data_IF_688449960770
#
_entry.id   IF_688449960770
#
_cell.length_a   1.000
_cell.length_b   1.000
_cell.length_c   1.000
_cell.angle_alpha   90.00
_cell.angle_beta   90.00
_cell.angle_gamma   90.00
#
_symmetry.space_group_name_H-M   'P 1'
#
loop_
_entity.id
_entity.type
_entity.pdbx_description
1 polymer ?
#
# COMPACT_ATOMS: atom_id res chain seq x y z
N UNK A 1 8.43 -11.02 -8.11
CA UNK A 1 9.68 -9.89 -9.46
C UNK A 1 9.06 -10.27 -10.25
N UNK A 2 8.68 -11.32 -10.73
CA UNK A 2 8.26 -11.84 -12.55
C UNK A 2 6.81 -11.32 -12.76
N UNK A 3 6.38 -11.15 -11.87
CA UNK A 3 4.64 -10.55 -11.91
C UNK A 3 4.49 -9.25 -11.75
N UNK A 4 5.20 -8.47 -11.35
CA UNK A 4 5.66 -7.19 -11.55
C UNK A 4 6.07 -6.66 -12.87
N UNK A 5 7.05 -7.25 -13.62
CA UNK A 5 7.75 -7.51 -14.97
C UNK A 5 6.54 -7.41 -16.32
N UNK A 6 6.06 -8.93 -15.68
CA UNK A 6 4.45 -9.06 -16.58
C UNK A 6 3.43 -7.89 -17.05
N UNK A 7 2.95 -7.32 -15.68
CA UNK A 7 2.38 -6.20 -15.24
C UNK A 7 2.68 -4.54 -16.09
N UNK A 8 3.96 -4.35 -15.42
CA UNK A 8 4.36 -3.13 -16.34
C UNK A 8 5.16 -3.04 -17.74
N UNK A 9 5.22 -4.32 -17.86
CA UNK A 9 4.98 -4.42 -19.41
C UNK A 9 6.62 -3.47 -20.02
N UNK A 10 7.72 -3.35 -19.76
CA UNK A 10 8.73 -2.71 -19.22
C UNK A 10 9.32 -2.51 -21.52
N UNK A 11 9.10 -3.63 -21.94
CA UNK A 11 8.99 -3.47 -23.75
C UNK A 11 8.88 -2.52 -24.51
N UNK A 12 7.01 -2.13 -23.66
CA UNK A 12 5.94 -1.46 -24.30
C UNK A 12 6.45 0.56 -23.87
N UNK A 13 7.09 0.50 -22.71
CA UNK A 13 7.23 1.93 -21.97
C UNK A 13 8.29 2.57 -22.01
N UNK A 14 7.91 3.62 -22.75
CA UNK A 14 9.22 4.75 -22.68
C UNK A 14 8.98 5.04 -21.47
N UNK A 15 10.48 4.70 -21.23
CA UNK A 15 11.53 5.24 -19.90
C UNK A 15 11.15 6.31 -19.48
N UNK A 16 10.12 6.91 -18.42
CA UNK A 16 9.67 8.35 -17.78
C UNK A 16 10.35 8.40 -16.81
N UNK A 17 10.86 9.41 -16.44
CA UNK A 17 11.77 9.83 -15.44
C UNK A 17 10.35 9.97 -13.87
N UNK A 18 9.81 10.12 -14.10
CA UNK A 18 8.46 10.45 -13.41
C UNK A 18 7.98 8.66 -12.74
N UNK A 19 8.72 7.74 -13.58
CA UNK A 19 8.46 6.45 -12.78
C UNK A 19 10.16 6.13 -11.40
N UNK A 20 10.52 7.13 -10.92
CA UNK A 20 11.44 7.32 -10.55
C UNK A 20 10.93 7.37 -8.16
N UNK A 21 9.08 8.38 -8.38
CA UNK A 21 8.96 8.76 -7.55
C UNK A 21 8.02 7.45 -6.78
N UNK A 22 7.59 6.77 -7.74
CA UNK A 22 6.74 5.56 -7.13
C UNK A 22 8.39 4.56 -6.65
N UNK A 23 9.39 4.30 -6.65
CA UNK A 23 10.44 3.92 -6.59
C UNK A 23 10.61 4.04 -5.05
N UNK A 24 11.05 5.64 -5.10
CA UNK A 24 11.21 6.25 -3.48
C UNK A 24 9.90 5.95 -2.67
N UNK A 25 8.73 6.21 -3.10
CA UNK A 25 7.79 5.39 -2.23
C UNK A 25 7.97 4.39 -1.66
N UNK A 26 8.12 3.12 -2.50
CA UNK A 26 7.69 1.60 -1.87
C UNK A 26 9.79 1.65 -1.07
N UNK A 27 11.00 2.52 -1.25
CA UNK A 27 11.72 2.14 -0.30
C UNK A 27 11.28 3.02 0.93
N UNK A 28 10.96 4.29 1.34
CA UNK A 28 10.39 4.52 2.42
C UNK A 28 9.12 3.87 2.70
N UNK A 29 8.24 3.50 2.46
CA UNK A 29 7.54 2.43 2.56
C UNK A 29 8.02 1.03 3.14
N UNK A 30 9.17 0.46 2.77
CA UNK A 30 9.72 -0.66 3.69
C UNK A 30 10.94 -0.19 4.65
N UNK A 31 11.30 0.97 4.80
CA UNK A 31 11.76 1.69 5.39
C UNK A 31 10.99 1.76 6.55
N UNK A 32 9.98 2.39 6.52
CA UNK A 32 8.54 3.03 7.48
C UNK A 32 8.74 1.16 8.56
N UNK A 33 8.00 0.08 7.36
CA UNK A 33 7.60 -1.16 7.90
C UNK A 33 8.87 -1.24 8.45
N UNK A 34 10.03 -1.73 8.65
CA UNK A 34 10.68 -1.88 9.71
C UNK A 34 10.89 -1.50 10.49
N UNK A 35 10.83 -0.05 10.64
CA UNK A 35 10.74 1.07 11.82
C UNK A 35 9.75 0.81 12.81
N UNK A 36 8.10 0.84 12.09
CA UNK A 36 7.38 0.95 13.22
C UNK A 36 7.42 -0.60 13.62
N UNK A 37 8.50 -2.07 12.92
CA UNK A 37 7.88 -3.58 13.45
C UNK A 37 9.11 -3.26 14.83
N UNK A 38 10.49 -3.22 14.38
CA UNK A 38 10.98 -2.14 15.84
C UNK A 38 10.84 -1.33 17.52
N UNK A 39 10.20 -0.52 16.39
CA UNK A 39 9.24 0.36 17.81
C UNK A 39 8.47 -0.33 18.54
N UNK A 40 7.70 -1.35 17.87
CA UNK A 40 6.29 -1.93 18.65
C UNK A 40 6.93 -2.93 19.54
N UNK A 41 8.21 -3.29 19.79
CA UNK A 41 9.12 -3.69 20.98
C UNK A 41 8.63 -2.63 22.50
N UNK A 42 8.84 -1.24 22.24
CA UNK A 42 8.90 -0.59 23.22
C UNK A 42 7.56 0.76 23.57
N UNK A 43 6.79 0.63 22.37
CA UNK A 43 5.02 1.65 21.68
C UNK A 43 4.10 0.67 21.54
N UNK A 44 3.10 1.01 21.99
CA UNK A 44 2.15 -0.21 21.66
C UNK A 44 1.18 0.82 19.68
N UNK A 45 0.86 -0.09 19.44
CA UNK A 45 0.06 0.66 18.39
C UNK A 45 -0.95 2.02 18.04
N UNK A 46 -1.79 2.17 19.11
CA UNK A 46 -1.97 3.41 19.63
C UNK A 46 -1.16 4.71 19.35
N UNK A 47 -0.09 4.23 20.35
CA UNK A 47 1.29 5.29 20.35
C UNK A 47 1.90 5.79 18.95
N UNK A 48 2.00 4.42 18.60
CA UNK A 48 2.91 4.62 16.65
C UNK A 48 1.22 5.47 15.96
N UNK A 49 0.94 4.93 15.98
CA UNK A 49 -0.42 5.59 15.31
C UNK A 49 -0.73 7.29 15.55
N UNK A 50 -0.64 7.41 16.80
CA UNK A 50 -0.30 8.92 17.41
C UNK A 50 0.29 9.97 16.63
N UNK A 51 1.43 9.00 17.35
CA UNK A 51 2.73 10.09 16.57
C UNK A 51 2.59 10.31 15.09
N UNK A 52 2.44 9.30 14.68
CA UNK A 52 2.46 9.49 13.09
C UNK A 52 1.41 10.35 12.03
N UNK A 53 -0.14 10.06 12.98
CA UNK A 53 -0.95 11.31 12.56
C UNK A 53 -0.61 12.78 12.67
N UNK A 54 -0.25 13.32 14.13
CA UNK A 54 0.50 14.43 14.41
C UNK A 54 1.37 14.29 13.72
N UNK A 55 2.76 13.72 13.29
CA UNK A 55 3.82 14.47 12.37
C UNK A 55 3.28 14.78 11.01
N UNK A 56 2.56 13.55 10.28
CA UNK A 56 1.96 14.20 9.47
C UNK A 56 0.85 15.24 9.18
N UNK A 57 0.54 15.47 9.91
CA UNK A 57 -0.58 16.25 10.21
C UNK A 57 -0.11 17.97 10.26
N UNK A 58 1.28 18.11 10.79
CA UNK A 58 1.53 19.05 11.15
C UNK A 58 2.41 19.41 9.47
N UNK A 59 3.24 18.62 8.90
CA UNK A 59 3.55 18.06 7.67
C UNK A 59 2.61 19.01 6.93
N UNK A 60 1.00 18.46 6.39
CA UNK A 60 0.53 18.30 5.67
C UNK A 60 -0.16 19.91 6.26
N UNK A 61 -0.29 20.29 7.25
CA UNK A 61 -0.95 22.09 7.56
C UNK A 61 0.61 22.94 7.30
N UNK A 62 1.81 22.38 6.68
CA UNK A 62 2.32 23.48 6.71
C UNK A 62 2.65 23.39 5.36
N UNK A 63 2.52 22.21 4.28
CA UNK A 63 2.85 22.10 2.89
C UNK A 63 1.22 22.42 2.39
N UNK A 64 0.68 21.58 3.07
CA UNK A 64 -1.02 21.72 1.95
C UNK A 64 -1.41 22.66 1.12
N UNK A 65 -1.34 24.36 1.93
CA UNK A 65 -1.58 25.56 1.62
C UNK A 65 -1.47 25.79 0.26
N UNK A 66 -0.16 25.43 0.28
CA UNK A 66 0.29 25.74 -0.96
C UNK A 66 0.05 24.89 -2.29
N UNK A 67 -0.85 23.82 -2.34
CA UNK A 67 -1.41 22.54 -3.30
C UNK A 67 -2.82 22.44 -3.00
N UNK A 68 -3.53 23.98 -2.15
CA UNK A 68 -4.83 23.55 -1.71
C UNK A 68 -5.72 23.69 -2.89
N UNK A 69 -6.63 22.56 -3.52
CA UNK A 69 -7.28 22.85 -4.72
C UNK A 69 -8.77 22.50 -3.68
N UNK A 70 -10.15 23.52 -4.30
CA UNK A 70 -10.87 23.30 -3.66
C UNK A 70 -12.18 22.06 -4.15
N UNK A 71 -12.29 21.73 -2.95
CA UNK A 71 -13.08 19.96 -3.34
C UNK A 71 -14.66 20.24 -3.79
N UNK A 72 -15.01 20.07 -5.09
CA UNK A 72 -16.30 19.94 -5.26
C UNK A 72 -17.55 19.47 -4.77
N UNK A 73 -18.52 19.95 -4.07
CA UNK A 73 -19.09 20.06 -3.11
C UNK A 73 -19.73 18.33 -3.28
N UNK A 74 -19.98 17.85 -4.24
CA UNK A 74 -20.29 16.75 -4.53
C UNK A 74 -19.51 15.52 -4.56
N UNK A 75 -18.02 15.44 -4.05
CA UNK A 75 -17.14 14.58 -4.04
C UNK A 75 -16.50 14.91 -2.68
N UNK A 76 -17.31 15.42 -1.74
CA UNK A 76 -16.92 15.45 -0.18
C UNK A 76 -17.40 14.58 0.64
N UNK A 77 -19.01 13.37 0.41
CA UNK A 77 -19.12 12.11 0.97
C UNK A 77 -17.78 11.37 0.40
N UNK A 78 -17.55 10.98 -1.01
CA UNK A 78 -16.55 10.32 -1.42
C UNK A 78 -14.75 10.22 -0.61
N UNK A 79 -14.46 11.85 -0.29
CA UNK A 79 -13.31 11.94 0.49
C UNK A 79 -13.36 11.87 1.41
N UNK A 80 -14.49 12.18 2.28
CA UNK A 80 -14.62 11.63 3.53
C UNK A 80 -14.66 10.20 3.98
N UNK A 81 -15.31 9.45 3.40
CA UNK A 81 -14.90 8.12 3.26
C UNK A 81 -13.69 7.35 2.90
N UNK A 82 -12.83 8.26 2.14
CA UNK A 82 -11.26 7.77 1.23
C UNK A 82 -10.58 7.97 3.06
N UNK A 83 -10.78 9.24 3.35
CA UNK A 83 -10.00 9.53 4.51
C UNK A 83 -10.07 8.15 5.86
N UNK A 84 -11.73 8.17 5.95
CA UNK A 84 -12.21 7.28 7.19
C UNK A 84 -11.38 5.66 7.07
N UNK A 85 -11.79 5.22 5.69
CA UNK A 85 -10.69 3.75 4.85
C UNK A 85 -9.86 3.88 5.25
N UNK A 86 -8.87 5.13 4.80
CA UNK A 86 -7.58 5.06 5.06
C UNK A 86 -6.86 5.04 6.02
N UNK A 87 -7.56 6.04 7.34
CA UNK A 87 -7.27 6.40 8.59
C UNK A 87 -7.25 4.47 9.58
N UNK A 88 -8.44 4.04 9.04
CA UNK A 88 -8.68 2.87 9.51
C UNK A 88 -7.69 1.84 9.09
N UNK A 89 -7.57 1.67 7.69
CA UNK A 89 -6.31 0.79 7.01
C UNK A 89 -4.82 0.79 7.40
N UNK A 90 -4.65 2.12 8.00
CA UNK A 90 -3.12 2.55 8.33
C UNK A 90 -3.00 2.17 10.00
N UNK A 91 -4.22 1.83 10.41
CA UNK A 91 -3.86 1.71 12.17
C UNK A 91 -4.06 0.09 12.01
N UNK A 92 -4.98 -0.25 11.34
CA UNK A 92 -4.82 -1.45 11.39
C UNK A 92 -3.52 -2.46 10.75
N UNK A 93 -2.51 -1.23 9.78
CA UNK A 93 -1.19 -2.12 9.26
C UNK A 93 -0.47 -1.76 10.40
N UNK A 94 -0.61 -0.36 11.54
CA UNK A 94 0.59 -1.23 12.17
C UNK A 94 0.61 -1.76 13.57
N UNK A 95 -1.12 -2.00 13.35
CA UNK A 95 -1.71 -2.69 14.58
C UNK A 95 -0.73 -4.43 14.33
N UNK A 96 -1.09 -4.69 12.85
CA UNK A 96 -0.41 -5.78 11.71
C UNK A 96 0.73 -6.11 12.28
N UNK A 97 1.82 -5.39 12.19
CA UNK A 97 3.22 -4.63 12.49
C UNK A 97 3.70 -5.13 13.87
N UNK A 98 3.33 -5.18 14.77
CA UNK A 98 2.84 -5.21 15.99
C UNK A 98 2.90 -6.45 16.54
N UNK A 99 2.21 -7.53 15.59
CA UNK A 99 2.00 -8.57 15.77
C UNK A 99 2.65 -9.79 15.20
N UNK A 100 3.43 -9.27 13.75
CA UNK A 100 3.63 -10.29 13.01
C UNK A 100 4.75 -9.57 12.44
N UNK A 101 5.84 -9.81 11.55
CA UNK A 101 7.19 -9.53 11.18
C UNK A 101 7.05 -8.63 9.45
N UNK A 102 7.32 -7.71 9.61
CA UNK A 102 6.87 -7.45 7.67
C UNK A 102 7.02 -8.06 6.66
N UNK A 103 8.07 -8.74 7.32
CA UNK A 103 8.13 -10.33 5.82
C UNK A 103 6.58 -10.99 5.56
N UNK A 104 6.32 -11.21 6.55
CA UNK A 104 5.13 -12.23 6.74
C UNK A 104 3.60 -11.36 6.79
N UNK A 105 3.59 -9.81 6.20
CA UNK A 105 2.56 -9.37 5.88
C UNK A 105 2.62 -8.85 4.95
N UNK A 106 3.53 -8.62 3.88
CA UNK A 106 4.14 -8.45 2.39
C UNK A 106 3.09 -9.39 1.62
N UNK A 107 2.62 -10.72 1.60
CA UNK A 107 1.32 -11.43 0.62
C UNK A 107 0.20 -10.99 0.91
N UNK A 108 -0.75 -10.27 1.85
CA UNK A 108 -1.58 -9.90 2.43
C UNK A 108 -1.04 -8.30 1.93
N UNK A 109 -0.29 -7.77 1.79
CA UNK A 109 -0.30 -6.45 0.90
C UNK A 109 -0.59 -6.70 -0.81
N UNK A 110 -0.37 -7.90 -1.15
CA UNK A 110 -0.49 -8.33 -2.85
C UNK A 110 -2.11 -8.91 -2.58
N UNK A 111 -2.96 -8.87 -1.77
CA UNK A 111 -4.11 -8.31 -1.97
C UNK A 111 -5.16 -7.21 -2.64
N UNK A 112 -4.37 -6.19 -1.99
CA UNK A 112 -4.36 -4.87 -2.54
C UNK A 112 -4.77 -4.49 -4.15
N UNK A 113 -4.14 -5.65 -4.78
CA UNK A 113 -3.83 -5.41 -6.27
C UNK A 113 -5.07 -5.91 -6.31
N UNK A 114 -5.30 -7.25 -6.07
CA UNK A 114 -6.74 -7.93 -6.39
C UNK A 114 -8.06 -6.93 -6.51
N UNK A 115 -8.23 -6.69 -4.79
CA UNK A 115 -9.19 -5.21 -4.60
C UNK A 115 -9.19 -4.05 -5.12
N UNK A 116 -8.06 -3.35 -5.86
CA UNK A 116 -8.31 -2.49 -6.66
C UNK A 116 -8.15 -2.69 -8.04
N UNK A 117 -7.99 -4.05 -8.73
CA UNK A 117 -8.54 -4.59 -9.90
C UNK A 117 -9.78 -4.36 -9.94
N UNK A 118 -10.37 -5.01 -9.03
CA UNK A 118 -12.25 -5.18 -8.85
C UNK A 118 -12.67 -4.22 -9.01
N UNK A 119 -12.53 -2.93 -8.51
CA UNK A 119 -12.90 -1.54 -8.08
C UNK A 119 -12.76 -0.72 -9.18
N UNK A 120 -11.55 -0.82 -10.14
CA UNK A 120 -11.54 0.15 -11.01
C UNK A 120 -12.10 -0.57 -12.06
N UNK A 121 -12.47 -1.93 -12.35
CA UNK A 121 -13.62 -2.43 -13.24
C UNK A 121 -15.13 -2.18 -13.30
N UNK A 122 -15.00 -2.21 -11.78
CA UNK A 122 -16.98 -2.30 -11.26
C UNK A 122 -17.06 -0.13 -11.30
N UNK A 123 -16.22 -0.28 -10.92
CA UNK A 123 -16.30 1.59 -10.58
C UNK A 123 -16.39 2.44 -11.81
N UNK A 124 -14.95 2.27 -12.07
CA UNK A 124 -14.37 3.21 -13.34
C UNK A 124 -14.16 2.70 -14.72
N UNK A 125 -14.99 1.30 -14.70
CA UNK A 125 -15.12 0.75 -15.85
C UNK A 125 -13.57 0.53 -16.75
N UNK A 126 -12.63 0.73 -16.09
CA UNK A 126 -10.83 0.11 -16.39
C UNK A 126 -11.06 -1.15 -17.23
N UNK A 127 -10.22 -1.15 -18.21
CA UNK A 127 -9.96 -2.69 -19.23
C UNK A 127 -9.00 -3.09 -18.48
N UNK A 128 -9.58 -4.01 -18.06
CA UNK A 128 -8.25 -5.86 -17.48
C UNK A 128 -7.46 -6.01 -18.54
N UNK A 129 -6.43 -5.53 -18.67
CA UNK A 129 -5.57 -5.44 -19.51
C UNK A 129 -4.67 -7.43 -19.22
N UNK A 130 -4.67 -8.07 -19.99
CA UNK A 130 -4.31 -9.65 -20.25
C UNK A 130 -2.67 -9.46 -19.44
N UNK A 131 -2.08 -8.74 -19.21
CA UNK A 131 -0.74 -8.14 -18.39
C UNK A 131 -1.04 -8.47 -16.77
N UNK A 132 -2.23 -7.44 -16.52
CA UNK A 132 -2.60 -7.06 -15.18
C UNK A 132 -2.98 -8.25 -14.48
N UNK A 133 -4.17 -8.86 -15.88
CA UNK A 133 -4.36 -10.33 -14.78
C UNK A 133 -3.72 -11.43 -14.78
N UNK A 134 -2.61 -11.62 -15.73
CA UNK A 134 -1.45 -12.50 -15.95
C UNK A 134 -0.50 -12.41 -14.83
N UNK A 135 0.13 -10.92 -14.38
CA UNK A 135 1.03 -10.56 -13.39
C UNK A 135 0.15 -11.08 -11.85
N UNK A 136 -1.09 -10.38 -12.04
CA UNK A 136 -1.91 -10.46 -10.63
C UNK A 136 -1.45 -11.86 -10.08
N UNK A 137 -2.09 -12.56 -11.26
CA UNK A 137 -1.84 -14.25 -10.76
C UNK A 137 -0.43 -14.77 -10.01
N UNK A 138 0.92 -14.36 -11.11
CA UNK A 138 1.80 -14.31 -10.36
C UNK A 138 2.27 -13.95 -9.52
N UNK A 139 1.45 -12.52 -8.78
CA UNK A 139 1.86 -11.93 -7.75
C UNK A 139 1.27 -13.14 -6.36
N UNK A 140 0.02 -12.70 -6.59
CA UNK A 140 -0.94 -13.37 -5.13
C UNK A 140 -0.42 -15.54 -5.62
N UNK A 141 -0.10 -15.83 -6.76
CA UNK A 141 0.48 -17.52 -6.12
C UNK A 141 1.84 -17.68 -5.45
N UNK A 142 2.69 -16.38 -5.94
CA UNK A 142 4.17 -16.25 -5.32
C UNK A 142 3.98 -15.95 -3.63
N UNK A 143 2.90 -14.68 -3.70
CA UNK A 143 2.58 -14.94 -2.34
C UNK A 143 2.17 -16.03 -1.04
N UNK A 144 0.98 -16.81 -1.45
CA UNK A 144 0.46 -17.85 -0.95
C UNK A 144 1.10 -19.16 -1.25
N UNK A 145 2.31 -19.12 -2.09
CA UNK A 145 3.80 -20.09 -1.84
C UNK A 145 4.80 -19.53 -0.47
N UNK A 146 4.76 -18.79 -0.43
CA UNK A 146 5.19 -18.32 0.52
C UNK A 146 5.40 -17.89 1.71
N UNK A 147 3.49 -18.05 1.97
CA UNK A 147 3.36 -18.36 3.23
C UNK A 147 3.36 -19.76 3.64
N UNK A 148 3.08 -20.84 2.98
CA UNK A 148 3.06 -22.04 3.13
C UNK A 148 4.43 -22.52 3.26
N UNK A 149 5.44 -22.40 2.74
CA UNK A 149 6.90 -22.20 2.98
C UNK A 149 6.89 -22.25 4.12
N UNK A 150 6.66 -20.67 4.73
CA UNK A 150 6.97 -19.93 5.89
C UNK A 150 6.64 -20.96 6.88
N UNK A 151 5.17 -21.28 6.74
CA UNK A 151 4.42 -21.99 7.98
C UNK A 151 4.91 -23.37 8.22
N UNK A 152 5.59 -23.80 7.03
CA UNK A 152 6.29 -25.35 7.11
C UNK A 152 7.91 -25.38 7.78
N UNK A 153 8.18 -23.94 7.84
CA UNK A 153 9.49 -24.21 8.48
C UNK A 153 9.63 -24.09 10.44
N UNK A 154 8.44 -23.06 10.15
CA UNK A 154 8.37 -22.97 12.02
C UNK A 154 7.44 -24.21 12.46
N UNK A 155 7.39 -25.44 12.03
CA UNK A 155 7.03 -26.67 12.92
C UNK A 155 7.95 -27.77 12.49
#
# INVERSE_FOLDING_TARGET
FFGIMVILNPISMSFDFNLIWPLILACLLAIYSILTRNISAYDNSETSFFWVAIVGGVVMTIIGPFFFELLVLKDVPWFLLLCFLSTCGHFLFIKALETAQASVLQPFIYLQLFFASIIGILVFNDLLTLNLFFGGVLIIGSGIFALIRTHNVQN
#
